data_IF_636762040683
#
_entry.id   IF_636762040683
#
_cell.length_a   1.000
_cell.length_b   1.000
_cell.length_c   1.000
_cell.angle_alpha   90.00
_cell.angle_beta   90.00
_cell.angle_gamma   90.00
#
_symmetry.space_group_name_H-M   'P 1'
#
loop_
_entity.id
_entity.type
_entity.pdbx_description
1 polymer ?
#
# COMPACT_ATOMS: atom_id res chain seq x y z
N UNK A 1 -6.61 -5.60 13.69
CA UNK A 1 -5.48 -5.81 12.54
C UNK A 1 -6.09 -6.17 11.59
N UNK A 2 -5.91 -5.68 9.85
CA UNK A 2 -6.56 -5.93 9.02
C UNK A 2 -5.46 -7.26 8.54
N UNK A 3 -5.45 -8.47 8.00
CA UNK A 3 -4.75 -9.51 7.29
C UNK A 3 -4.87 -10.58 6.60
N UNK A 4 -4.49 -11.61 6.82
CA UNK A 4 -4.87 -13.21 6.80
C UNK A 4 -4.30 -14.06 8.16
N UNK A 5 -5.71 -14.96 8.42
CA UNK A 5 -5.45 -15.87 9.79
C UNK A 5 -4.78 -16.97 8.61
N UNK A 6 -3.75 -17.06 9.25
CA UNK A 6 -3.06 -18.56 8.59
C UNK A 6 -3.08 -19.81 9.47
N UNK A 7 -4.63 -19.85 9.91
CA UNK A 7 -5.26 -21.09 10.43
C UNK A 7 -5.96 -20.82 9.65
N UNK A 8 -6.72 -20.43 8.95
CA UNK A 8 -7.77 -21.01 7.66
C UNK A 8 -6.57 -21.30 6.42
N UNK A 9 -8.22 -21.65 5.73
CA UNK A 9 -7.34 -22.45 4.10
C UNK A 9 -6.44 -21.64 3.18
N UNK A 10 -5.84 -22.01 3.01
CA UNK A 10 -4.71 -20.95 2.04
C UNK A 10 -4.41 -21.68 0.97
N UNK A 11 -4.62 -21.19 -0.02
CA UNK A 11 -4.47 -21.80 -1.38
C UNK A 11 -3.45 -21.12 -2.32
N UNK A 12 -2.10 -22.05 -2.86
CA UNK A 12 -1.32 -21.26 -3.81
C UNK A 12 -1.80 -21.14 -4.62
N UNK A 13 -1.21 -20.55 -6.11
CA UNK A 13 -1.84 -20.39 -7.00
C UNK A 13 -0.51 -20.33 -8.27
N UNK A 14 0.10 -19.04 -8.46
CA UNK A 14 1.54 -18.98 -9.21
C UNK A 14 2.51 -17.65 -8.30
N UNK A 15 3.40 -17.75 -9.08
CA UNK A 15 4.50 -16.75 -8.47
C UNK A 15 5.25 -16.68 -9.25
N UNK A 16 6.52 -15.42 -9.02
CA UNK A 16 7.64 -15.44 -10.03
C UNK A 16 8.36 -14.16 -9.58
N UNK A 17 9.52 -14.02 -9.90
CA UNK A 17 10.07 -12.62 -9.56
C UNK A 17 9.83 -11.98 -10.66
N UNK A 18 9.83 -10.51 -10.48
CA UNK A 18 9.71 -9.31 -11.23
C UNK A 18 10.65 -8.57 -11.18
N UNK A 19 11.27 -8.00 -12.17
CA UNK A 19 12.11 -6.88 -12.36
C UNK A 19 11.49 -6.24 -13.20
N UNK A 20 11.81 -4.32 -12.81
CA UNK A 20 11.12 -3.16 -13.48
C UNK A 20 12.64 -2.92 -14.52
N UNK A 21 12.34 -2.45 -15.61
CA UNK A 21 12.94 -1.31 -15.88
C UNK A 21 12.44 0.02 -15.84
N UNK A 22 13.58 1.21 -15.67
CA UNK A 22 13.16 2.41 -15.58
C UNK A 22 11.87 2.91 -15.96
N UNK A 23 11.23 3.55 -15.29
CA UNK A 23 9.63 4.04 -15.68
C UNK A 23 9.07 3.13 -15.88
N UNK A 24 9.37 1.91 -15.72
CA UNK A 24 7.87 0.78 -15.22
C UNK A 24 7.26 1.16 -14.39
N UNK A 25 6.05 1.00 -15.05
CA UNK A 25 4.57 1.24 -14.21
C UNK A 25 3.61 -0.44 -13.41
N UNK A 26 3.26 -0.36 -12.19
CA UNK A 26 2.83 -1.41 -12.41
C UNK A 26 1.12 -2.01 -12.99
N UNK A 27 1.00 -3.07 -12.82
CA UNK A 27 0.02 -3.52 -13.68
C UNK A 27 -1.61 -2.62 -13.64
N UNK A 28 -2.38 -2.30 -14.39
CA UNK A 28 -3.28 -2.02 -14.04
C UNK A 28 -4.80 -2.97 -14.69
N UNK A 29 -5.56 -3.58 -13.43
CA UNK A 29 -6.16 -4.92 -13.66
C UNK A 29 -6.93 -4.65 -12.15
N UNK A 30 -8.16 -5.73 -12.36
CA UNK A 30 -8.54 -6.11 -11.34
C UNK A 30 -8.73 -6.93 -11.01
N UNK A 31 -8.19 -7.47 -9.68
CA UNK A 31 -7.60 -8.83 -9.28
C UNK A 31 -8.30 -9.64 -8.54
N UNK A 32 -8.86 -10.92 -9.06
CA UNK A 32 -9.43 -12.10 -8.27
C UNK A 32 -8.85 -12.36 -7.01
N UNK A 33 -7.72 -12.27 -7.14
CA UNK A 33 -6.77 -12.88 -5.54
C UNK A 33 -6.37 -12.23 -4.98
N UNK A 34 -6.04 -12.75 -3.77
CA UNK A 34 -4.70 -11.84 -2.87
C UNK A 34 -3.56 -12.30 -3.61
N UNK A 35 -2.67 -10.75 -3.29
CA UNK A 35 -1.16 -10.91 -3.77
C UNK A 35 -0.17 -10.30 -3.01
N UNK A 36 0.61 -11.34 -2.30
CA UNK A 36 1.75 -10.78 -1.66
C UNK A 36 2.88 -10.79 -2.66
N UNK A 37 3.18 -9.21 -2.41
CA UNK A 37 4.65 -8.25 -2.72
C UNK A 37 6.11 -8.63 -1.60
N UNK A 38 6.89 -9.29 -2.05
CA UNK A 38 7.87 -9.01 -1.35
C UNK A 38 9.30 -8.06 -2.30
N UNK A 39 9.68 -6.73 -2.10
CA UNK A 39 10.25 -6.39 -2.27
C UNK A 39 11.54 -5.99 -1.98
N UNK A 40 12.83 -7.00 -2.59
CA UNK A 40 13.78 -7.01 -1.76
C UNK A 40 14.99 -5.83 -2.24
N UNK A 41 14.76 -5.23 -4.04
CA UNK A 41 15.36 -3.64 -3.98
C UNK A 41 14.35 -2.98 -4.85
N UNK A 42 14.96 -1.60 -4.48
CA UNK A 42 14.23 -0.34 -5.08
C UNK A 42 13.27 -0.03 -4.70
N UNK A 43 11.98 0.46 -5.30
CA UNK A 43 10.39 0.96 -4.93
C UNK A 43 9.34 0.95 -5.72
N UNK A 44 8.40 0.07 -5.49
CA UNK A 44 7.64 -0.54 -6.30
C UNK A 44 6.38 0.07 -5.87
N UNK A 45 5.25 1.21 -6.65
CA UNK A 45 4.79 1.55 -6.78
C UNK A 45 3.40 1.51 -7.30
N UNK A 46 2.00 1.40 -6.92
CA UNK A 46 0.89 1.40 -7.13
C UNK A 46 -0.25 1.82 -6.24
N UNK A 47 -1.44 1.69 -7.13
CA UNK A 47 -2.46 2.36 -5.91
C UNK A 47 -3.52 0.97 -6.21
N UNK A 48 -4.04 0.84 -5.06
CA UNK A 48 -5.18 -0.68 -4.56
C UNK A 48 -6.44 0.62 -4.11
N UNK A 49 -7.63 0.47 -4.97
CA UNK A 49 -9.19 0.99 -4.50
C UNK A 49 -8.57 2.31 -4.17
N UNK A 50 -7.68 3.05 -5.00
CA UNK A 50 -7.36 4.32 -5.03
C UNK A 50 -6.40 4.81 -3.83
N UNK A 51 -6.05 3.80 -2.89
CA UNK A 51 -4.82 4.15 -2.00
C UNK A 51 -4.04 3.73 -2.75
N UNK A 52 -2.79 4.92 -2.44
CA UNK A 52 -1.48 4.40 -3.45
C UNK A 52 -0.63 3.78 -2.18
N UNK A 53 0.10 3.16 -2.92
CA UNK A 53 1.46 2.49 -1.92
C UNK A 53 2.68 2.75 -2.76
N UNK A 54 3.62 2.87 -1.67
CA UNK A 54 5.30 2.71 -1.74
C UNK A 54 5.74 1.52 -0.95
N UNK A 55 6.42 0.55 -1.51
CA UNK A 55 6.99 -0.80 -1.00
C UNK A 55 8.46 -0.34 -1.44
N UNK A 56 9.21 -0.57 -0.05
CA UNK A 56 10.41 -0.75 0.02
C UNK A 56 11.19 -1.45 -0.48
N UNK A 57 12.53 -1.52 -0.40
CA UNK A 57 13.19 -2.67 0.08
C UNK A 57 13.24 -3.11 1.46
N UNK A 58 13.07 -4.74 1.47
CA UNK A 58 12.97 -5.13 2.56
C UNK A 58 11.24 -4.74 3.71
N UNK A 59 10.50 -4.35 2.45
CA UNK A 59 9.19 -4.86 3.00
C UNK A 59 8.09 -5.44 2.01
N UNK A 60 7.27 -6.25 2.55
CA UNK A 60 6.38 -6.86 1.96
C UNK A 60 4.82 -6.20 2.09
N UNK A 61 3.91 -6.29 1.02
CA UNK A 61 2.38 -6.21 1.14
C UNK A 61 1.59 -7.07 0.45
N UNK A 62 0.24 -7.11 1.07
CA UNK A 62 -0.55 -8.56 0.33
C UNK A 62 -1.47 -7.69 -0.09
N UNK A 63 -1.76 -7.49 -1.05
CA UNK A 63 -3.15 -6.87 -1.75
C UNK A 63 -4.05 -7.73 -1.76
N UNK A 64 -5.36 -7.04 -1.45
CA UNK A 64 -6.47 -8.07 -0.96
C UNK A 64 -7.22 -8.09 -2.93
N UNK A 65 -7.92 -9.26 -2.51
CA UNK A 65 -8.76 -9.93 -3.68
C UNK A 65 -9.41 -8.97 -3.88
N UNK A 66 -10.58 -9.16 -4.79
CA UNK A 66 -11.04 -8.25 -5.67
C UNK A 66 -10.90 -6.26 -5.54
N UNK A 67 -10.01 -6.47 -5.65
CA UNK A 67 -9.49 -4.70 -6.01
C UNK A 67 -9.25 -4.75 -7.31
N UNK A 68 -9.25 -2.97 -7.25
CA UNK A 68 -8.43 -2.66 -8.56
C UNK A 68 -7.49 -1.84 -8.27
N UNK A 69 -6.24 -2.90 -9.16
CA UNK A 69 -4.74 -2.44 -9.10
C UNK A 69 -4.37 -1.41 -10.46
N UNK A 70 -3.72 -0.37 -10.22
CA UNK A 70 -3.43 0.53 -10.74
C UNK A 70 -1.79 0.88 -10.40
N UNK A 71 -0.92 1.07 -11.80
CA UNK A 71 0.20 1.69 -11.58
C UNK A 71 0.43 3.09 -12.13
N UNK A 72 -0.05 4.19 -11.09
CA UNK A 72 -0.32 5.60 -11.63
C UNK A 72 0.88 6.76 -11.92
N UNK A 73 2.08 5.81 -10.93
CA UNK A 73 3.19 6.55 -11.35
C UNK A 73 4.23 5.38 -11.42
N UNK A 74 5.09 5.82 -12.03
CA UNK A 74 6.70 4.95 -12.11
C UNK A 74 7.20 4.62 -11.26
N UNK A 75 7.45 3.04 -11.33
CA UNK A 75 8.60 2.34 -9.93
C UNK A 75 9.90 3.06 -10.11
N UNK A 76 10.84 2.62 -9.02
CA UNK A 76 11.86 3.05 -9.12
C UNK A 76 12.66 1.50 -9.07
N UNK A 77 12.46 1.27 -10.40
CA UNK A 77 13.24 -0.23 -11.04
C UNK A 77 13.20 -1.17 -9.71
N UNK A 78 12.21 -1.64 -9.34
CA UNK A 78 12.07 -2.38 -7.93
C UNK A 78 12.08 -4.29 -8.84
N UNK A 79 12.53 -5.03 -8.10
CA UNK A 79 13.15 -6.07 -8.03
C UNK A 79 12.15 -6.87 -6.70
N UNK A 80 11.34 -7.91 -7.10
CA UNK A 80 10.41 -8.06 -6.24
C UNK A 80 9.88 -9.66 -6.27
N UNK A 81 9.14 -10.36 -5.29
CA UNK A 81 8.90 -12.07 -5.54
C UNK A 81 7.37 -11.48 -5.70
N UNK A 82 6.38 -11.60 -6.33
CA UNK A 82 5.07 -11.76 -6.22
C UNK A 82 4.65 -13.15 -5.63
N UNK A 83 3.23 -13.79 -4.91
CA UNK A 83 2.80 -15.11 -5.33
C UNK A 83 1.12 -14.63 -4.88
N UNK A 84 0.74 -14.96 -5.90
CA UNK A 84 -0.83 -14.77 -6.04
C UNK A 84 -1.61 -16.27 -4.89
N UNK A 85 -2.44 -15.71 -4.09
CA UNK A 85 -2.99 -17.54 -3.51
C UNK A 85 -4.67 -16.47 -3.13
N UNK A 86 -5.11 -17.63 -2.94
CA UNK A 86 -6.50 -17.44 -2.31
C UNK A 86 -6.55 -17.41 -0.40
N UNK A 87 -7.09 -17.05 -0.38
CA UNK A 87 -7.16 -16.72 1.79
C UNK A 87 -8.84 -15.78 1.84
N UNK A 88 -8.80 -15.64 2.87
CA UNK A 88 -9.53 -15.19 3.91
C UNK A 88 -9.20 -13.99 4.70
N UNK A 89 -9.44 -13.00 4.09
CA UNK A 89 -9.50 -11.83 5.16
C UNK A 89 -9.68 -11.14 6.30
N UNK A 90 -9.15 -10.97 7.60
CA UNK A 90 -10.12 -10.99 8.53
C UNK A 90 -9.46 -9.90 9.26
N UNK A 91 -10.06 -9.32 10.17
CA UNK A 91 -9.52 -8.00 11.51
C UNK A 91 -9.22 -8.65 12.75
N UNK A 92 -8.28 -9.28 12.56
CA UNK A 92 -7.95 -9.56 13.87
C UNK A 92 -6.31 -9.33 14.42
N UNK A 93 -6.24 -9.42 15.58
CA UNK A 93 -4.94 -8.83 16.04
C UNK A 93 -3.58 -10.33 15.76
N UNK A 94 -4.26 -11.52 15.67
CA UNK A 94 -3.48 -12.72 15.29
C UNK A 94 -2.91 -12.89 14.40
N UNK A 95 -3.40 -12.49 13.42
CA UNK A 95 -3.19 -12.44 11.43
C UNK A 95 -1.64 -12.09 11.50
N UNK A 96 -1.29 -12.65 10.07
CA UNK A 96 -0.23 -11.69 9.17
C UNK A 96 -1.02 -10.58 8.46
N UNK A 97 -0.41 -9.74 8.99
CA UNK A 97 -0.94 -8.05 9.00
C UNK A 97 -0.62 -7.81 6.79
N UNK A 98 -1.28 -8.05 6.37
CA UNK A 98 -1.08 -7.19 4.87
C UNK A 98 -0.13 -6.23 4.42
N UNK A 99 0.54 -6.00 5.62
CA UNK A 99 2.33 -5.16 5.45
C UNK A 99 3.32 -5.09 6.68
N UNK A 100 4.63 -5.31 5.97
CA UNK A 100 4.67 -5.33 7.25
C UNK A 100 6.65 -5.70 6.40
N UNK A 101 7.66 -5.68 7.37
CA UNK A 101 9.48 -5.81 7.16
C UNK A 101 9.19 -7.47 6.80
N UNK A 102 10.49 -7.60 6.26
CA UNK A 102 11.32 -9.04 6.13
C UNK A 102 12.78 -8.98 6.23
N UNK A 103 13.34 -9.87 6.84
CA UNK A 103 14.86 -9.53 6.40
C UNK A 103 15.21 -10.87 5.09
N UNK A 104 15.39 -10.34 3.91
CA UNK A 104 15.97 -10.95 3.02
C UNK A 104 17.06 -11.84 2.96
N UNK A 105 17.54 -11.62 3.81
CA UNK A 105 18.99 -12.42 4.01
C UNK A 105 18.47 -14.12 4.33
N UNK A 106 17.22 -13.86 5.48
CA UNK A 106 16.74 -15.18 5.53
C UNK A 106 15.46 -15.52 4.55
N UNK A 107 14.92 -14.58 3.59
CA UNK A 107 13.80 -15.04 2.58
C UNK A 107 14.37 -15.46 1.78
N UNK A 108 15.77 -14.66 1.01
CA UNK A 108 16.15 -14.63 0.07
C UNK A 108 16.82 -16.40 -0.67
N UNK A 109 16.13 -17.53 0.19
CA UNK A 109 16.52 -19.17 -0.50
C UNK A 109 15.45 -19.49 -0.55
N UNK A 110 14.30 -18.97 0.45
CA UNK A 110 12.99 -19.44 -0.18
C UNK A 110 12.41 -18.44 -1.20
N UNK A 111 12.51 -17.34 -1.33
CA UNK A 111 11.99 -16.78 -2.69
C UNK A 111 12.61 -16.75 -3.81
N UNK A 112 14.15 -17.69 -3.92
CA UNK A 112 14.50 -18.19 -5.56
C UNK A 112 14.30 -19.42 -5.49
N UNK A 113 14.31 -20.09 -4.14
CA UNK A 113 13.61 -21.51 -4.70
C UNK A 113 12.13 -21.76 -5.16
N UNK A 114 11.26 -20.87 -4.19
CA UNK A 114 9.77 -20.53 -5.25
C UNK A 114 9.69 -20.05 -6.61
N UNK A 115 10.46 -19.06 -6.98
CA UNK A 115 10.34 -18.78 -8.55
C UNK A 115 10.80 -20.02 -9.24
N UNK A 116 12.17 -20.62 -8.75
CA UNK A 116 12.89 -21.71 -9.76
C UNK A 116 11.86 -23.08 -10.20
N UNK A 117 10.77 -23.04 -8.93
CA UNK A 117 10.14 -24.11 -8.39
C UNK A 117 9.03 -23.59 -9.38
N UNK A 118 8.53 -22.46 -9.88
CA UNK A 118 7.53 -21.85 -10.99
C UNK A 118 7.93 -22.05 -12.07
N UNK A 119 9.06 -21.80 -12.46
CA UNK A 119 9.48 -21.91 -13.69
C UNK A 119 9.69 -23.80 -13.92
N UNK A 120 9.39 -24.75 -13.46
CA UNK A 120 9.98 -26.29 -13.68
C UNK A 120 8.76 -26.71 -13.16
N UNK A 121 8.87 -28.46 -13.61
CA UNK A 121 7.68 -29.10 -13.98
C UNK A 121 7.73 -29.81 -12.23
N UNK A 122 6.94 -29.14 -11.36
CA UNK A 122 7.05 -28.99 -10.25
C UNK A 122 5.89 -29.27 -9.45
N UNK A 123 5.22 -30.11 -8.34
CA UNK A 123 4.33 -30.20 -7.85
C UNK A 123 3.86 -29.13 -7.26
N UNK A 124 2.28 -28.71 -7.17
CA UNK A 124 1.94 -27.83 -6.58
C UNK A 124 2.42 -28.15 -4.85
N UNK A 125 2.28 -28.87 -4.51
CA UNK A 125 2.33 -29.75 -2.65
C UNK A 125 3.65 -28.47 -2.79
N UNK A 126 5.20 -28.91 -3.23
CA UNK A 126 6.50 -28.12 -3.46
C UNK A 126 6.15 -26.66 -3.24
N UNK A 127 5.58 -26.16 -4.44
CA UNK A 127 5.48 -24.57 -4.54
C UNK A 127 4.94 -23.97 -3.33
N UNK A 128 3.54 -24.81 -2.52
CA UNK A 128 2.81 -24.49 -1.44
C UNK A 128 3.46 -24.70 0.11
N UNK A 129 4.50 -25.64 -0.26
CA UNK A 129 5.15 -25.39 1.00
C UNK A 129 6.17 -24.89 1.77
N UNK A 130 6.90 -24.02 -0.10
CA UNK A 130 7.80 -23.40 0.13
C UNK A 130 6.97 -21.51 0.32
N UNK A 131 5.80 -21.47 -0.26
CA UNK A 131 5.39 -20.27 0.07
C UNK A 131 4.75 -20.12 2.03
N UNK A 132 4.20 -21.32 2.25
CA UNK A 132 3.73 -21.60 3.28
C UNK A 132 5.21 -21.20 4.35
N UNK A 133 6.55 -21.81 4.31
CA UNK A 133 7.56 -21.42 4.90
C UNK A 133 7.56 -19.79 4.62
N UNK A 134 7.64 -19.14 3.97
CA UNK A 134 7.57 -17.39 3.79
C UNK A 134 6.44 -17.03 4.39
N UNK A 135 5.48 -16.99 4.32
CA UNK A 135 4.34 -16.77 5.14
C UNK A 135 4.69 -17.08 6.68
N UNK A 136 5.10 -18.35 7.46
CA UNK A 136 5.72 -18.14 8.41
C UNK A 136 6.69 -17.12 8.84
N UNK A 137 7.93 -16.98 7.90
CA UNK A 137 8.84 -16.00 8.03
C UNK A 137 8.29 -14.90 8.30
N UNK A 138 7.47 -14.40 7.66
CA UNK A 138 7.01 -12.90 7.95
C UNK A 138 6.23 -12.73 8.85
N UNK A 139 5.40 -13.76 9.26
CA UNK A 139 4.73 -13.92 10.78
C UNK A 139 5.58 -13.86 12.07
N UNK A 140 6.64 -14.64 11.79
CA UNK A 140 7.70 -14.08 12.96
C UNK A 140 8.73 -12.68 13.08
N UNK A 141 8.44 -12.53 11.87
CA UNK A 141 9.27 -11.04 11.64
C UNK A 141 8.14 -9.96 11.86
N UNK A 142 6.58 -10.45 12.38
CA UNK A 142 6.23 -8.76 12.51
C UNK A 142 6.17 -8.50 14.24
N UNK A 143 6.97 -9.35 15.10
CA UNK A 143 7.22 -8.69 15.82
C UNK A 143 8.22 -7.62 16.44
N UNK A 144 9.00 -7.38 14.96
CA UNK A 144 9.99 -6.40 14.46
C UNK A 144 9.40 -5.20 13.37
N UNK A 145 7.91 -5.35 12.99
CA UNK A 145 7.24 -4.42 12.62
C UNK A 145 7.43 -3.31 13.45
N UNK A 146 8.16 -1.80 12.66
CA UNK A 146 8.05 -0.54 13.48
C UNK A 146 6.77 -0.10 13.94
N UNK A 147 6.70 0.21 14.91
CA UNK A 147 5.71 0.94 15.25
C UNK A 147 5.11 2.13 13.94
N UNK A 148 6.14 2.52 13.34
CA UNK A 148 5.44 3.37 12.57
C UNK A 148 4.90 2.87 11.27
N UNK A 149 5.61 1.65 10.81
CA UNK A 149 4.39 0.92 9.90
C UNK A 149 3.18 0.89 10.24
N UNK A 150 2.89 0.28 11.62
CA UNK A 150 1.72 0.03 12.31
C UNK A 150 0.74 1.06 12.01
N UNK A 151 1.48 2.69 12.24
CA UNK A 151 0.71 3.76 12.12
C UNK A 151 0.65 3.99 10.92
N UNK A 152 1.30 4.24 10.03
CA UNK A 152 0.85 3.88 8.34
C UNK A 152 -0.36 3.66 8.02
N UNK A 153 -0.56 1.88 8.58
CA UNK A 153 -1.07 0.94 7.83
C UNK A 153 -2.55 1.84 8.46
N UNK A 154 -2.41 2.03 10.28
CA UNK A 154 -3.79 2.53 10.47
C UNK A 154 -4.29 3.76 9.80
N UNK A 155 -3.64 4.84 10.11
CA UNK A 155 -4.03 6.06 8.76
C UNK A 155 -4.48 5.37 7.34
N UNK A 156 -3.96 4.64 6.83
CA UNK A 156 -4.57 4.15 5.58
C UNK A 156 -5.73 3.24 5.63
N UNK A 157 -6.16 2.51 6.70
CA UNK A 157 -7.83 1.78 6.72
C UNK A 157 -8.75 2.76 7.64
N UNK A 158 -8.49 4.01 8.49
CA UNK A 158 -9.31 4.54 8.70
C UNK A 158 -10.09 6.03 8.09
N UNK A 159 -11.24 6.32 8.54
CA UNK A 159 -12.19 7.02 7.79
C UNK A 159 -10.78 8.61 8.02
N UNK A 160 -10.34 8.92 6.60
CA UNK A 160 -9.50 9.88 6.55
C UNK A 160 -10.53 11.14 7.03
N UNK A 161 -11.58 11.62 7.39
CA UNK A 161 -12.12 12.28 7.99
C UNK A 161 -12.17 12.97 9.06
N UNK A 162 -11.64 11.81 9.84
CA UNK A 162 -11.91 11.20 11.65
C UNK A 162 -10.77 11.26 11.81
N UNK A 163 -9.63 10.93 11.16
CA UNK A 163 -8.26 10.36 11.49
C UNK A 163 -7.68 12.02 12.30
N UNK A 164 -7.07 11.61 13.54
CA UNK A 164 -6.31 13.06 13.52
C UNK A 164 -5.27 12.55 14.43
N UNK A 165 -3.90 13.15 15.25
CA UNK A 165 -2.67 13.14 15.70
C UNK A 165 -3.32 12.42 16.74
N UNK A 166 -4.57 12.81 17.95
CA UNK A 166 -4.73 12.49 18.80
C UNK A 166 -5.43 11.27 19.09
N UNK A 167 -6.38 10.70 17.98
CA UNK A 167 -6.92 9.38 17.68
C UNK A 167 -5.37 8.31 17.42
N UNK A 168 -4.74 9.05 16.82
CA UNK A 168 -3.13 7.80 16.70
C UNK A 168 -2.75 7.63 18.21
N UNK A 169 -2.13 8.83 18.95
CA UNK A 169 -1.92 9.04 20.20
C UNK A 169 -2.69 7.84 21.05
N UNK A 170 -3.97 7.78 20.99
CA UNK A 170 -4.89 6.99 21.79
C UNK A 170 -4.73 5.83 21.48
N UNK A 171 -4.70 5.49 20.04
CA UNK A 171 -4.82 3.66 19.62
C UNK A 171 -3.31 2.98 19.79
N UNK A 172 -2.12 3.71 19.75
CA UNK A 172 -1.03 3.41 20.15
C UNK A 172 -0.46 3.52 21.54
N UNK A 173 -1.52 4.43 22.19
CA UNK A 173 -0.71 4.42 23.41
C UNK A 173 0.58 5.22 23.56
N UNK A 174 1.15 6.11 22.88
CA UNK A 174 1.96 6.93 22.79
C UNK A 174 2.24 8.48 22.95
N UNK A 175 2.79 9.25 23.23
CA UNK A 175 2.74 10.69 23.25
C UNK A 175 3.09 11.03 22.02
N UNK A 176 2.24 12.80 21.67
CA UNK A 176 2.25 13.29 20.55
C UNK A 176 3.94 13.84 19.87
N UNK A 177 4.86 13.93 20.72
CA UNK A 177 6.16 14.08 20.15
C UNK A 177 7.00 12.67 20.07
N UNK A 178 6.41 11.26 20.56
CA UNK A 178 7.22 10.01 20.59
C UNK A 178 6.65 9.99 18.91
N UNK A 179 5.36 10.01 18.73
CA UNK A 179 4.72 9.66 18.00
C UNK A 179 5.19 10.46 16.20
N UNK A 180 5.04 11.55 16.78
CA UNK A 180 5.72 12.49 15.23
C UNK A 180 7.36 12.23 15.13
N UNK A 181 8.21 12.13 15.56
CA UNK A 181 9.59 12.24 15.49
C UNK A 181 9.97 10.78 14.87
N UNK A 182 9.34 9.97 15.65
CA UNK A 182 9.43 8.32 15.13
C UNK A 182 9.19 8.28 13.84
N UNK A 183 7.76 8.43 13.64
CA UNK A 183 7.21 8.54 12.17
C UNK A 183 8.15 9.08 11.47
N UNK A 184 8.61 10.50 11.52
CA UNK A 184 9.33 11.61 10.69
C UNK A 184 10.81 10.98 10.27
N UNK A 185 11.50 10.41 11.72
CA UNK A 185 12.71 9.56 11.44
C UNK A 185 12.38 8.72 10.19
N UNK A 186 11.70 8.00 10.29
CA UNK A 186 11.46 7.11 9.08
C UNK A 186 10.56 7.42 7.59
N UNK A 187 9.61 7.90 7.79
CA UNK A 187 9.13 8.30 6.70
C UNK A 187 9.23 9.87 5.88
N UNK A 188 9.96 10.36 6.81
CA UNK A 188 10.66 12.19 6.30
C UNK A 188 9.74 12.95 6.46
N UNK A 189 8.11 12.50 6.73
CA UNK A 189 7.33 13.51 7.06
C UNK A 189 6.53 13.07 8.18
N UNK A 190 5.69 14.28 9.24
CA UNK A 190 4.63 13.91 10.29
C UNK A 190 3.55 12.85 9.29
N UNK A 191 2.60 12.59 10.73
CA UNK A 191 1.81 11.83 10.23
C UNK A 191 0.57 12.56 10.19
N UNK A 192 0.61 14.04 10.09
CA UNK A 192 -0.52 15.27 9.64
C UNK A 192 -0.39 15.44 8.48
N UNK A 193 1.56 16.03 8.04
CA UNK A 193 1.53 15.31 6.58
C UNK A 193 0.99 14.38 5.87
N UNK A 194 1.41 13.39 6.20
CA UNK A 194 1.14 11.77 5.43
C UNK A 194 -0.33 11.95 5.35
N UNK A 195 -1.26 11.89 6.22
CA UNK A 195 -2.85 12.48 6.32
C UNK A 195 -3.23 13.27 5.61
N UNK A 196 -2.60 14.39 5.28
CA UNK A 196 -2.82 15.18 4.25
C UNK A 196 -2.59 15.02 2.75
N UNK A 197 -1.40 14.58 2.88
CA UNK A 197 -1.16 13.83 1.52
C UNK A 197 -2.16 12.60 1.15
N UNK A 198 -2.37 11.98 1.80
CA UNK A 198 -3.47 10.67 1.25
C UNK A 198 -5.36 11.72 1.13
N UNK A 199 -5.34 12.61 1.76
CA UNK A 199 -6.70 13.04 1.04
C UNK A 199 -6.80 14.31 -0.36
N UNK A 200 -5.43 14.83 0.01
CA UNK A 200 -5.31 15.58 -1.54
C UNK A 200 -5.01 14.82 -2.44
N UNK A 201 -4.24 13.32 -2.66
CA UNK A 201 -4.41 12.51 -3.60
C UNK A 201 -5.98 11.84 -3.72
N UNK A 202 -6.59 11.57 -2.94
CA UNK A 202 -7.73 11.34 -3.25
C UNK A 202 -8.78 12.60 -3.73
N UNK A 203 -8.65 13.43 -3.26
CA UNK A 203 -9.30 15.00 -4.53
C UNK A 203 -8.90 15.01 -5.94
N UNK A 204 -7.72 14.86 -6.13
CA UNK A 204 -7.32 14.36 -7.31
C UNK A 204 -7.86 13.87 -7.99
N UNK A 205 -8.00 12.61 -7.33
CA UNK A 205 -8.59 11.28 -8.25
C UNK A 205 -9.66 11.62 -8.35
N UNK A 206 -10.62 12.25 -7.27
CA UNK A 206 -12.05 12.45 -7.59
C UNK A 206 -12.29 14.10 -8.53
N UNK A 207 -11.29 14.85 -8.72
CA UNK A 207 -11.55 15.92 -9.39
C UNK A 207 -10.97 15.65 -11.34
N UNK A 208 -10.51 14.06 -11.39
CA UNK A 208 -10.59 13.57 -12.48
C UNK A 208 -11.34 12.87 -12.95
N UNK A 209 -12.10 12.17 -12.57
CA UNK A 209 -13.25 10.77 -12.45
C UNK A 209 -14.86 11.77 -11.95
N UNK A 210 -14.87 12.44 -11.50
CA UNK A 210 -16.25 12.78 -11.33
C UNK A 210 -16.13 14.18 -11.68
N UNK A 211 -17.72 14.55 -11.62
CA UNK A 211 -18.50 15.77 -12.02
C UNK A 211 -18.83 16.33 -11.06
N UNK A 212 -18.88 16.31 -9.60
CA UNK A 212 -18.84 16.42 -8.13
C UNK A 212 -18.47 18.00 -8.46
N UNK A 213 -19.00 18.49 -7.02
CA UNK A 213 -18.94 20.19 -6.86
C UNK A 213 -17.66 19.75 -5.99
N UNK A 214 -16.83 21.04 -6.19
CA UNK A 214 -15.44 20.98 -5.22
C UNK A 214 -15.62 21.07 -3.73
N UNK A 215 -16.71 21.31 -3.26
CA UNK A 215 -17.38 21.21 -1.51
C UNK A 215 -17.25 19.51 -1.42
N UNK A 216 -18.57 18.92 -2.22
CA UNK A 216 -18.73 17.64 -2.16
C UNK A 216 -17.07 16.67 -1.92
N UNK A 217 -16.20 16.96 -3.49
CA UNK A 217 -15.02 16.07 -3.54
C UNK A 217 -14.37 16.79 -2.21
N UNK A 218 -14.00 17.68 -1.28
CA UNK A 218 -13.26 18.37 -0.21
C UNK A 218 -14.20 17.18 1.13
N UNK A 219 -14.66 17.14 0.98
CA UNK A 219 -16.17 16.19 1.87
C UNK A 219 -15.72 14.71 1.99
N UNK A 220 -15.46 14.50 0.58
CA UNK A 220 -15.22 12.73 0.04
C UNK A 220 -14.23 12.37 0.43
N UNK A 221 -12.90 13.39 0.14
CA UNK A 221 -11.50 13.60 0.31
C UNK A 221 -11.10 13.53 1.85
N UNK A 222 -11.98 13.65 2.75
CA UNK A 222 -11.87 13.68 4.55
C UNK A 222 -11.46 15.08 4.61
N UNK A 223 -11.75 16.14 3.91
CA UNK A 223 -11.64 17.34 4.60
C UNK A 223 -13.14 17.76 4.95
N UNK A 224 -13.12 18.11 6.36
CA UNK A 224 -14.05 18.58 7.25
C UNK A 224 -14.57 20.46 7.23
N UNK A 225 -13.61 21.19 6.33
CA UNK A 225 -13.48 22.69 5.48
C UNK A 225 -12.95 22.83 4.81
N UNK A 226 -13.83 23.28 3.38
CA UNK A 226 -13.53 23.81 2.19
C UNK A 226 -12.45 24.39 2.12
N UNK A 227 -12.40 25.70 3.13
CA UNK A 227 -11.37 26.47 3.19
C UNK A 227 -9.78 25.95 3.31
N UNK A 228 -9.61 25.17 4.07
CA UNK A 228 -8.32 24.27 5.03
C UNK A 228 -8.00 23.39 3.33
N UNK A 229 -8.91 22.66 2.74
CA UNK A 229 -8.74 22.03 1.55
C UNK A 229 -8.41 22.95 0.17
N UNK A 230 -8.92 24.09 -0.17
CA UNK A 230 -8.42 25.11 -1.12
C UNK A 230 -7.06 25.12 -0.99
N UNK A 231 -6.82 25.90 0.08
CA UNK A 231 -5.44 26.25 0.33
C UNK A 231 -4.66 24.90 0.57
N UNK A 232 -4.41 24.22 1.13
CA UNK A 232 -3.81 23.17 1.08
C UNK A 232 -3.18 22.57 -0.33
N UNK A 233 -4.49 22.13 -1.10
CA UNK A 233 -4.65 21.79 -2.35
C UNK A 233 -3.46 22.83 -3.14
N UNK A 234 -3.90 24.34 -3.10
CA UNK A 234 -3.28 25.53 -3.90
C UNK A 234 -1.66 25.53 -3.80
N UNK A 235 -1.27 25.29 -2.39
CA UNK A 235 -0.40 25.08 -1.68
C UNK A 235 0.66 24.24 -2.30
N UNK A 236 0.32 22.89 -2.57
CA UNK A 236 1.01 21.71 -2.72
C UNK A 236 1.32 21.16 -4.57
N UNK A 237 0.08 22.07 -5.26
CA UNK A 237 0.06 21.77 -5.99
C UNK A 237 0.19 22.67 -7.34
N UNK A 238 0.29 24.24 -7.00
CA UNK A 238 0.50 25.10 -7.79
C UNK A 238 -0.88 25.88 -8.14
N UNK A 239 -2.18 25.30 -8.11
CA UNK A 239 -3.39 25.73 -9.21
C UNK A 239 -4.20 25.43 -7.94
N UNK A 240 -5.65 25.75 -7.92
CA UNK A 240 -6.47 25.23 -8.00
C UNK A 240 -6.80 24.38 -7.81
N UNK A 241 -8.37 23.75 -7.14
CA UNK A 241 -9.03 22.86 -7.77
C UNK A 241 -10.12 22.88 -9.02
N UNK A 242 -10.44 23.75 -9.11
CA UNK A 242 -11.48 23.91 -9.96
C UNK A 242 -9.82 24.45 -11.67
N UNK A 243 -8.92 24.78 -11.40
CA UNK A 243 -8.03 25.09 -12.67
C UNK A 243 -7.33 23.28 -13.02
N UNK A 244 -6.95 22.77 -11.97
CA UNK A 244 -6.74 21.56 -12.08
C UNK A 244 -7.18 20.25 -12.64
N UNK A 245 -8.91 20.34 -12.52
CA UNK A 245 -9.96 19.95 -13.06
C UNK A 245 -9.95 20.06 -14.26
N UNK A 246 -9.82 21.46 -15.03
CA UNK A 246 -10.04 22.02 -16.53
C UNK A 246 -9.09 21.35 -16.96
N UNK A 247 -7.52 21.73 -16.86
CA UNK A 247 -6.50 21.26 -17.44
C UNK A 247 -6.29 19.27 -18.01
N UNK A 248 -7.07 18.80 -16.88
CA UNK A 248 -7.43 17.70 -17.66
C UNK A 248 -8.51 16.92 -18.27
N UNK A 249 -8.86 17.83 -18.35
CA UNK A 249 -10.38 17.79 -18.61
C UNK A 249 -10.02 18.00 -20.90
N UNK A 250 -9.02 19.39 -20.59
CA UNK A 250 -8.85 19.75 -22.30
C UNK A 250 -7.44 19.03 -22.87
N UNK A 251 -6.78 17.94 -21.86
CA UNK A 251 -5.98 17.09 -22.55
C UNK A 251 -6.03 15.79 -22.94
N UNK A 252 -6.60 15.42 -24.21
CA UNK A 252 -7.09 14.30 -23.67
C UNK A 252 -6.62 13.07 -24.77
N UNK A 253 -5.11 13.76 -25.40
CA UNK A 253 -4.37 13.13 -26.53
C UNK A 253 -2.96 13.31 -26.12
N UNK A 254 -2.96 13.04 -24.42
CA UNK A 254 -1.84 12.49 -23.98
C UNK A 254 -1.54 11.60 -22.95
N UNK A 255 -2.07 10.10 -23.56
CA UNK A 255 -1.89 8.87 -23.20
C UNK A 255 -0.99 8.03 -24.20
#
# INVERSE_FOLDING_TARGET
MRGIDLNKPITFLHSSLRFFSENEHHITRFCKENVLLMVFEGVLRFTEDNICYEIHSGEYHIQKRNTFQKGEKASDSPKYLYVHFLSEWVDDDTVLPFRGTFDYSKAKFLMKELDKLSHTESSLVQKSAIFFELLLLLKRNEKAASLVNKIADYICHENLSEISLEKICEEFHFSKNHIINTFKKEFGVTPIKYINDLKLKRAKYLLEVTSDTLESISLKSGFNDYSHFYKLFYRENGLSPSIWRNKKHTNPLQQ
#
